data_IF_950294328770
#
_entry.id   IF_950294328770
#
_cell.length_a   1.000
_cell.length_b   1.000
_cell.length_c   1.000
_cell.angle_alpha   90.00
_cell.angle_beta   90.00
_cell.angle_gamma   90.00
#
_symmetry.space_group_name_H-M   'P 1'
#
loop_
_entity.id
_entity.type
_entity.pdbx_description
1 polymer ?
#
# COMPACT_ATOMS: atom_id res chain seq x y z
N UNK A 1 8.08 23.70 25.39
CA UNK A 1 8.44 22.96 24.34
C UNK A 1 9.24 22.05 24.31
N UNK A 2 9.38 20.97 24.04
CA UNK A 2 10.56 19.55 24.79
C UNK A 2 11.77 20.43 24.34
N UNK A 3 13.01 19.91 25.10
CA UNK A 3 14.12 20.00 24.86
C UNK A 3 14.82 19.38 23.24
N UNK A 4 14.17 18.33 23.20
CA UNK A 4 14.27 17.09 22.31
C UNK A 4 13.16 17.21 21.22
N UNK A 5 13.20 17.74 20.00
CA UNK A 5 12.08 17.88 19.01
C UNK A 5 11.95 16.36 18.83
N UNK A 6 11.21 15.06 18.65
CA UNK A 6 10.85 14.19 17.28
C UNK A 6 10.19 14.25 17.06
N UNK A 7 10.56 13.40 15.00
CA UNK A 7 9.89 14.23 13.83
C UNK A 7 10.09 12.84 13.38
N UNK A 8 9.44 12.78 12.68
CA UNK A 8 9.19 11.84 11.79
C UNK A 8 9.27 12.14 9.95
N UNK A 9 10.30 11.79 9.43
CA UNK A 9 10.53 12.59 8.31
C UNK A 9 9.41 12.21 7.18
N UNK A 10 9.03 10.84 7.16
CA UNK A 10 7.72 10.29 6.05
C UNK A 10 6.66 11.20 6.84
N UNK A 11 6.16 10.80 7.67
CA UNK A 11 5.18 11.36 8.01
C UNK A 11 4.83 13.31 8.57
N UNK A 12 6.26 13.95 8.59
CA UNK A 12 5.21 15.32 8.91
C UNK A 12 5.87 16.01 7.12
N UNK A 13 6.86 15.72 6.74
CA UNK A 13 7.13 15.90 5.06
C UNK A 13 6.60 15.51 4.36
N UNK A 14 6.15 14.29 4.16
CA UNK A 14 5.18 13.89 3.01
C UNK A 14 3.46 13.61 3.09
N UNK A 15 3.19 14.11 4.57
CA UNK A 15 1.43 13.44 4.99
C UNK A 15 1.05 14.82 5.16
N UNK A 16 2.08 15.96 5.70
CA UNK A 16 2.14 17.12 6.27
C UNK A 16 2.06 18.57 5.34
N UNK A 17 2.61 18.18 4.71
CA UNK A 17 3.89 18.98 4.11
C UNK A 17 4.14 20.54 4.81
N UNK A 18 5.11 19.88 6.35
CA UNK A 18 5.44 20.86 7.25
C UNK A 18 7.14 21.28 6.66
N UNK A 19 7.62 22.09 6.28
CA UNK A 19 9.33 22.23 5.96
C UNK A 19 9.48 22.37 7.31
N UNK A 20 10.56 21.89 6.91
CA UNK A 20 11.50 21.76 8.35
C UNK A 20 12.64 22.91 8.54
N UNK A 21 12.67 23.79 9.40
CA UNK A 21 13.52 24.60 8.95
C UNK A 21 14.77 24.62 9.63
N UNK A 22 15.36 23.59 9.86
CA UNK A 22 16.50 23.30 10.63
C UNK A 22 17.37 22.45 9.67
N UNK A 23 16.94 22.43 8.33
CA UNK A 23 17.40 22.06 6.84
C UNK A 23 17.80 23.35 6.00
N UNK A 24 18.84 23.59 5.30
CA UNK A 24 19.19 24.50 4.60
C UNK A 24 18.78 24.14 2.99
N UNK A 25 18.86 22.87 3.10
CA UNK A 25 18.59 22.43 1.64
C UNK A 25 19.11 20.86 2.00
N UNK A 26 17.73 19.94 0.78
CA UNK A 26 17.55 18.70 0.79
C UNK A 26 17.74 18.75 -0.66
N UNK A 27 18.36 17.87 -1.60
CA UNK A 27 18.55 17.56 -3.02
C UNK A 27 18.73 15.78 -2.92
N UNK A 28 18.34 15.87 -3.88
CA UNK A 28 18.00 14.48 -4.39
C UNK A 28 19.55 13.88 -4.42
N UNK A 29 19.58 12.22 -3.93
CA UNK A 29 20.72 11.72 -3.96
C UNK A 29 21.68 11.48 -5.55
N UNK A 30 20.81 10.90 -6.22
CA UNK A 30 20.72 10.42 -7.35
C UNK A 30 21.46 11.33 -8.68
N UNK A 31 21.19 12.45 -8.74
CA UNK A 31 21.23 13.48 -9.42
C UNK A 31 21.51 14.95 -8.78
N UNK A 32 21.29 15.28 -7.83
CA UNK A 32 21.80 16.22 -7.58
C UNK A 32 20.51 17.40 -7.26
N UNK A 33 19.56 17.37 -8.19
CA UNK A 33 18.80 18.27 -7.97
C UNK A 33 18.24 18.91 -6.67
N UNK A 34 18.04 20.03 -6.77
CA UNK A 34 17.48 20.37 -5.42
C UNK A 34 15.84 20.43 -4.94
N UNK A 35 16.09 19.37 -3.85
CA UNK A 35 13.81 18.92 -3.64
C UNK A 35 13.71 20.22 -2.98
N UNK A 36 14.40 20.82 -1.97
CA UNK A 36 13.82 21.25 -1.15
C UNK A 36 15.21 22.90 -0.60
N UNK A 37 14.74 23.78 -1.04
CA UNK A 37 15.73 25.08 -0.51
C UNK A 37 14.64 26.23 0.16
N UNK A 38 15.83 26.26 1.26
CA UNK A 38 14.63 27.34 1.97
C UNK A 38 15.88 28.43 3.02
N UNK A 39 15.85 29.62 3.34
CA UNK A 39 16.79 30.58 4.03
C UNK A 39 16.21 29.72 5.73
N UNK A 40 17.30 28.97 6.15
CA UNK A 40 17.17 28.61 7.03
C UNK A 40 16.82 29.75 8.07
N UNK A 41 15.88 29.28 9.40
CA UNK A 41 15.20 30.46 10.45
C UNK A 41 15.77 29.88 11.74
N UNK A 42 16.41 30.95 12.69
CA UNK A 42 17.28 30.33 13.42
C UNK A 42 15.54 29.84 14.81
N UNK A 43 15.55 28.87 15.17
CA UNK A 43 14.29 28.21 15.77
C UNK A 43 15.37 28.46 16.93
N UNK A 44 14.28 28.51 18.15
CA UNK A 44 14.87 27.98 20.05
C UNK A 44 14.73 26.85 20.26
N UNK A 45 14.02 26.07 19.61
CA UNK A 45 14.60 24.29 19.35
C UNK A 45 16.20 24.12 19.94
N UNK A 46 16.55 23.50 20.95
CA UNK A 46 17.51 22.97 21.06
C UNK A 46 18.49 22.07 20.22
N UNK A 47 17.59 20.72 19.74
CA UNK A 47 17.69 19.66 19.17
C UNK A 47 16.78 19.04 18.75
N UNK A 48 16.72 18.58 17.31
CA UNK A 48 16.00 17.46 17.09
C UNK A 48 16.41 16.06 16.89
N UNK A 49 15.54 15.23 16.78
CA UNK A 49 15.66 13.87 16.28
C UNK A 49 14.71 13.34 15.15
N UNK A 50 15.10 13.31 14.09
CA UNK A 50 14.48 13.34 12.78
C UNK A 50 14.52 11.62 12.25
N UNK A 51 13.60 10.99 12.41
CA UNK A 51 13.30 9.51 12.25
C UNK A 51 12.98 9.46 10.35
N UNK A 52 12.84 8.23 10.21
CA UNK A 52 12.90 7.72 8.60
C UNK A 52 13.14 8.73 7.30
N UNK A 53 14.49 9.44 7.71
CA UNK A 53 14.79 10.13 6.56
C UNK A 53 15.10 9.34 5.06
N UNK A 54 14.94 9.44 4.01
CA UNK A 54 15.12 8.30 2.96
C UNK A 54 16.74 8.65 2.46
N UNK A 55 17.69 7.57 2.21
CA UNK A 55 19.07 8.33 1.38
C UNK A 55 19.13 8.08 -0.05
N UNK A 56 18.03 8.43 -0.27
CA UNK A 56 17.91 8.37 -1.64
C UNK A 56 17.66 10.22 -1.76
N UNK A 57 17.86 10.96 -0.26
CA UNK A 57 17.89 12.18 -0.19
C UNK A 57 19.09 12.43 0.22
N UNK A 58 20.08 13.80 0.42
CA UNK A 58 20.75 14.22 1.18
C UNK A 58 20.67 15.24 1.66
N UNK A 59 21.12 15.81 2.52
CA UNK A 59 20.24 16.87 3.40
C UNK A 59 21.77 17.93 4.02
N UNK A 60 21.76 18.89 3.92
CA UNK A 60 22.49 19.92 4.83
C UNK A 60 21.59 20.83 5.91
N UNK A 61 22.28 21.06 6.95
CA UNK A 61 21.86 21.76 7.87
C UNK A 61 22.79 22.90 7.53
N UNK A 62 22.15 24.60 8.41
CA UNK A 62 22.67 25.46 8.42
C UNK A 62 23.93 25.32 9.11
N UNK A 63 25.09 25.37 8.81
CA UNK A 63 26.64 24.95 9.61
C UNK A 63 27.27 25.82 10.54
N UNK A 64 26.29 27.54 10.25
CA UNK A 64 26.79 28.37 11.30
C UNK A 64 26.36 28.25 12.43
N UNK A 65 24.89 27.41 12.36
CA UNK A 65 23.82 27.69 13.50
C UNK A 65 24.24 26.13 14.48
N UNK A 66 24.37 24.68 12.97
CA UNK A 66 23.58 23.39 13.95
C UNK A 66 24.90 22.75 13.32
N UNK A 67 25.08 21.32 14.17
CA UNK A 67 25.61 20.33 13.46
C UNK A 67 24.45 19.27 13.31
N UNK A 68 24.96 18.12 12.48
CA UNK A 68 24.20 16.97 12.40
C UNK A 68 25.13 15.90 12.44
N UNK A 69 24.31 14.55 12.84
CA UNK A 69 24.67 13.44 13.02
C UNK A 69 24.33 12.21 12.34
N UNK A 70 24.49 11.61 11.67
CA UNK A 70 23.47 10.45 10.59
C UNK A 70 23.69 9.14 11.38
N UNK A 71 22.64 8.96 11.35
CA UNK A 71 23.10 6.95 11.69
C UNK A 71 21.83 6.09 11.17
N UNK A 72 22.34 4.95 10.48
CA UNK A 72 21.08 4.05 9.45
C UNK A 72 20.17 3.53 10.60
N UNK A 73 19.02 3.39 10.01
CA UNK A 73 17.79 2.81 10.76
C UNK A 73 17.59 1.04 9.97
N UNK A 74 18.42 0.60 11.22
CA UNK A 74 18.94 -1.13 10.72
C UNK A 74 17.22 -1.92 10.61
N UNK A 75 17.39 -2.49 10.08
CA UNK A 75 16.02 -3.92 9.35
C UNK A 75 14.74 -2.84 9.02
N UNK A 76 15.09 -1.68 8.34
CA UNK A 76 14.01 -0.84 7.25
C UNK A 76 14.77 -0.61 5.97
N UNK A 77 14.49 -1.62 5.43
CA UNK A 77 14.58 -1.12 3.69
C UNK A 77 13.19 -0.40 3.42
N UNK A 78 13.39 0.32 2.39
CA UNK A 78 12.39 1.21 1.59
C UNK A 78 12.74 0.89 0.37
N UNK A 79 11.36 0.70 -0.76
CA UNK A 79 11.34 0.26 -1.89
C UNK A 79 10.70 1.48 -2.79
N UNK A 80 11.64 1.93 -3.92
CA UNK A 80 10.72 2.62 -5.17
C UNK A 80 11.45 2.58 -6.48
N UNK A 81 10.28 3.06 -7.59
CA UNK A 81 10.42 2.71 -8.99
C UNK A 81 11.14 3.91 -9.23
N UNK A 82 12.49 4.43 -9.93
CA UNK A 82 13.03 5.45 -10.11
C UNK A 82 12.38 5.49 -12.02
N UNK A 83 11.91 5.97 -12.26
CA UNK A 83 10.92 6.08 -13.34
C UNK A 83 11.75 6.72 -14.82
N UNK A 84 12.90 7.92 -14.00
CA UNK A 84 13.81 8.61 -15.22
C UNK A 84 15.16 7.63 -15.92
N UNK A 85 14.58 8.07 -17.03
CA UNK A 85 16.03 6.66 -17.96
C UNK A 85 14.78 6.05 -18.64
N UNK A 86 13.25 5.77 -18.83
CA UNK A 86 12.27 5.14 -18.97
C UNK A 86 11.25 6.14 -19.76
N UNK A 87 10.78 6.18 -20.99
CA UNK A 87 10.39 6.58 -22.09
C UNK A 87 8.54 6.64 -21.14
N UNK A 88 8.10 5.18 -21.11
CA UNK A 88 6.88 4.70 -20.71
C UNK A 88 7.23 3.46 -19.81
N UNK A 89 5.96 2.89 -19.15
CA UNK A 89 6.02 1.35 -18.06
C UNK A 89 6.52 0.31 -19.53
N UNK A 90 5.87 0.68 -20.39
CA UNK A 90 5.98 -0.73 -21.45
C UNK A 90 7.82 -0.96 -21.66
N UNK A 91 8.78 0.13 -21.68
CA UNK A 91 10.23 0.46 -21.70
C UNK A 91 10.78 0.09 -20.35
N UNK A 92 9.79 0.37 -19.34
CA UNK A 92 10.45 -0.26 -17.95
C UNK A 92 10.02 -1.70 -17.87
N UNK A 93 9.10 -2.10 -18.12
CA UNK A 93 9.04 -3.39 -17.96
C UNK A 93 9.65 -4.54 -18.76
N UNK A 94 10.20 -3.99 -20.06
CA UNK A 94 10.86 -4.58 -21.01
C UNK A 94 12.39 -4.65 -20.19
N UNK A 95 12.62 -3.64 -20.04
CA UNK A 95 14.02 -3.18 -19.37
C UNK A 95 14.52 -3.93 -18.03
N UNK A 96 13.77 -3.35 -16.85
CA UNK A 96 13.77 -4.09 -15.36
C UNK A 96 12.79 -5.63 -15.20
N UNK A 97 11.78 -6.23 -15.89
CA UNK A 97 11.65 -7.31 -15.83
C UNK A 97 11.82 -8.38 -16.69
N UNK A 98 11.84 -9.88 -15.93
CA UNK A 98 12.43 -10.92 -17.13
C UNK A 98 11.17 -11.59 -17.76
N UNK A 99 11.42 -11.85 -19.16
CA UNK A 99 10.29 -12.22 -19.68
C UNK A 99 9.14 -12.92 -18.53
N UNK A 100 9.80 -13.79 -17.94
CA UNK A 100 9.13 -14.71 -17.21
C UNK A 100 8.40 -14.45 -16.28
N UNK A 101 8.81 -13.14 -15.79
CA UNK A 101 7.91 -12.59 -14.22
C UNK A 101 6.67 -11.11 -14.98
N UNK A 102 7.44 -10.53 -16.28
CA UNK A 102 6.26 -9.55 -17.14
C UNK A 102 4.98 -10.56 -17.56
N UNK A 103 5.42 -11.88 -18.25
CA UNK A 103 4.62 -12.29 -19.13
C UNK A 103 3.73 -12.57 -17.98
N UNK A 104 3.45 -13.12 -17.27
CA UNK A 104 2.46 -13.90 -16.58
C UNK A 104 1.66 -12.25 -15.37
N UNK A 105 2.24 -11.31 -15.03
CA UNK A 105 1.85 -10.21 -14.95
C UNK A 105 0.93 -9.28 -15.89
N UNK A 106 1.27 -9.18 -17.11
CA UNK A 106 0.21 -8.36 -18.02
C UNK A 106 -0.96 -9.44 -18.42
N UNK A 107 -0.54 -11.04 -18.40
CA UNK A 107 -1.73 -11.62 -18.89
C UNK A 107 -2.87 -12.05 -18.14
N UNK A 108 -2.86 -11.49 -16.59
CA UNK A 108 -3.26 -11.53 -15.30
C UNK A 108 -4.30 -10.34 -15.85
N UNK A 109 -3.25 -9.19 -15.65
CA UNK A 109 -4.45 -7.96 -16.03
C UNK A 109 -4.96 -7.76 -17.14
N UNK A 110 -4.52 -8.52 -18.62
CA UNK A 110 -6.01 -9.08 -19.76
C UNK A 110 -7.24 -9.63 -19.38
N UNK A 111 -6.48 -10.55 -18.06
CA UNK A 111 -7.82 -11.78 -17.91
C UNK A 111 -8.57 -11.02 -17.17
N UNK A 112 -8.67 -10.00 -15.94
CA UNK A 112 -9.28 -8.75 -15.54
C UNK A 112 -9.97 -8.26 -16.51
N UNK A 113 -9.61 -7.62 -17.04
CA UNK A 113 -10.11 -6.33 -17.97
C UNK A 113 -11.06 -7.56 -19.31
N UNK A 114 -10.78 -8.71 -19.23
CA UNK A 114 -11.53 -9.73 -20.07
C UNK A 114 -12.36 -10.10 -19.23
N UNK A 115 -12.47 -9.85 -18.01
CA UNK A 115 -13.72 -10.83 -17.46
C UNK A 115 -14.90 -9.82 -16.31
N UNK A 116 -14.11 -8.98 -16.75
CA UNK A 116 -15.17 -7.16 -16.04
C UNK A 116 -14.94 -6.66 -17.00
N UNK A 117 -15.87 -5.37 -16.56
CA UNK A 117 -15.85 -4.02 -16.87
C UNK A 117 -15.05 -3.30 -15.82
N UNK A 118 -13.78 -3.10 -16.25
CA UNK A 118 -12.89 -2.33 -15.43
C UNK A 118 -12.47 -0.70 -15.56
N UNK A 119 -12.52 -0.37 -14.72
CA UNK A 119 -12.12 1.02 -14.76
C UNK A 119 -11.34 1.33 -13.56
N UNK A 120 -10.23 2.36 -14.51
CA UNK A 120 -9.41 2.61 -13.51
C UNK A 120 -9.12 3.89 -13.09
N UNK A 121 -9.43 4.81 -12.02
CA UNK A 121 -9.70 6.11 -11.53
C UNK A 121 -8.92 6.76 -10.60
N UNK A 122 -8.04 8.31 -11.09
CA UNK A 122 -7.13 8.83 -10.11
C UNK A 122 -7.68 9.70 -9.92
N UNK A 123 -7.96 10.12 -8.42
CA UNK A 123 -8.58 11.16 -8.06
C UNK A 123 -8.06 12.28 -7.61
N UNK A 124 -7.42 13.06 -8.27
CA UNK A 124 -6.50 14.19 -8.12
C UNK A 124 -7.04 15.94 -7.66
N UNK A 125 -7.20 16.21 -6.63
CA UNK A 125 -7.71 17.51 -6.65
C UNK A 125 -9.44 17.60 -6.84
N UNK A 126 -10.20 16.89 -7.27
CA UNK A 126 -11.44 16.65 -7.63
C UNK A 126 -11.96 15.04 -7.25
N UNK A 127 -12.86 15.19 -6.35
CA UNK A 127 -13.73 13.90 -5.77
C UNK A 127 -14.55 14.61 -4.86
N UNK A 128 -15.91 14.00 -4.96
CA UNK A 128 -17.27 13.99 -3.94
C UNK A 128 -17.46 13.90 -2.69
N UNK A 129 -17.55 14.43 -1.82
CA UNK A 129 -17.38 14.02 -0.37
C UNK A 129 -17.84 12.34 -0.19
N UNK A 130 -19.28 12.16 -0.94
CA UNK A 130 -19.33 11.03 -0.53
C UNK A 130 -19.25 9.75 -1.31
N UNK A 131 -18.37 10.15 -2.68
CA UNK A 131 -17.45 8.82 -3.55
C UNK A 131 -16.12 8.57 -2.35
N UNK A 132 -15.45 9.47 -1.82
CA UNK A 132 -14.19 9.92 -0.86
C UNK A 132 -14.62 8.95 0.45
N UNK A 133 -16.07 9.00 1.25
CA UNK A 133 -16.34 8.30 2.11
C UNK A 133 -16.70 7.23 1.97
N UNK A 134 -17.27 6.65 0.64
CA UNK A 134 -17.69 5.35 0.64
C UNK A 134 -16.10 4.79 0.11
N UNK A 135 -15.47 5.29 -0.68
CA UNK A 135 -14.18 4.21 -0.71
C UNK A 135 -13.26 3.97 0.59
N UNK A 136 -13.01 4.88 1.32
CA UNK A 136 -12.72 4.78 2.65
C UNK A 136 -12.94 3.98 3.77
N UNK A 137 -14.99 3.19 3.63
CA UNK A 137 -15.28 3.11 3.98
C UNK A 137 -15.12 1.12 3.37
N UNK A 138 -15.18 1.31 1.82
CA UNK A 138 -14.60 0.21 1.09
C UNK A 138 -12.95 -0.22 1.66
N UNK A 139 -12.34 0.47 2.00
CA UNK A 139 -10.50 0.23 1.54
C UNK A 139 -10.52 -0.22 3.36
N UNK A 140 -11.64 0.19 4.44
CA UNK A 140 -11.58 -0.25 5.33
C UNK A 140 -11.43 -1.53 5.95
N UNK A 141 -12.73 -1.99 5.00
CA UNK A 141 -13.20 -3.16 4.92
C UNK A 141 -12.42 -4.26 4.22
N UNK A 142 -11.77 -3.84 3.32
CA UNK A 142 -10.56 -4.44 2.27
C UNK A 142 -9.39 -4.95 3.46
N UNK A 143 -8.91 -3.76 4.25
CA UNK A 143 -7.61 -3.82 5.32
C UNK A 143 -8.61 -5.43 6.45
N UNK A 144 -9.88 -4.81 6.92
CA UNK A 144 -9.87 -5.92 7.77
C UNK A 144 -10.22 -7.75 7.15
N UNK A 145 -10.25 -7.78 6.55
CA UNK A 145 -10.42 -8.87 5.69
C UNK A 145 -9.31 -9.62 4.97
N UNK A 146 -8.20 -8.36 4.47
CA UNK A 146 -7.28 -8.96 4.36
C UNK A 146 -6.15 -9.04 5.62
N UNK A 147 -6.28 -8.61 6.21
CA UNK A 147 -5.41 -8.67 8.23
C UNK A 147 -5.94 -9.96 8.67
N UNK A 148 -7.33 -9.76 8.80
CA UNK A 148 -7.71 -11.68 8.76
C UNK A 148 -7.41 -13.18 8.33
N UNK A 149 -7.39 -12.46 6.94
CA UNK A 149 -7.03 -13.46 5.92
C UNK A 149 -5.52 -13.86 6.35
N UNK A 150 -4.47 -12.78 6.66
CA UNK A 150 -3.39 -13.00 7.26
C UNK A 150 -2.75 -13.50 8.78
N UNK A 151 -3.84 -13.69 9.52
CA UNK A 151 -4.18 -13.65 10.85
C UNK A 151 -2.62 -12.62 11.68
N UNK A 152 -2.87 -11.20 10.74
CA UNK A 152 -2.16 -10.50 11.36
C UNK A 152 -2.68 -9.22 12.02
N UNK A 153 -2.25 -8.05 12.34
CA UNK A 153 -2.49 -6.86 12.66
C UNK A 153 -1.67 -5.95 12.04
N UNK A 154 -2.07 -4.97 11.82
CA UNK A 154 -1.96 -3.30 11.11
C UNK A 154 -1.26 -2.13 12.12
N UNK A 155 -0.74 -1.40 11.68
CA UNK A 155 -0.84 0.26 12.83
C UNK A 155 -1.50 1.26 11.69
N UNK A 156 -2.00 0.56 10.15
CA UNK A 156 -3.09 1.98 9.43
C UNK A 156 -4.09 0.99 10.29
N UNK A 157 -5.02 0.40 10.25
CA UNK A 157 -5.97 0.59 11.20
C UNK A 157 -6.34 1.46 12.86
N UNK A 158 -5.23 0.95 13.51
CA UNK A 158 -4.66 1.94 14.48
C UNK A 158 -5.29 3.65 14.44
N UNK A 159 -4.38 4.01 13.04
CA UNK A 159 -4.61 5.25 12.65
C UNK A 159 -5.86 5.80 11.35
N UNK A 160 -6.67 4.93 11.67
CA UNK A 160 -7.73 5.19 10.28
C UNK A 160 -8.53 6.05 10.26
N UNK A 161 -8.50 6.80 11.72
CA UNK A 161 -9.82 8.15 11.75
C UNK A 161 -8.83 9.05 11.62
N UNK A 162 -7.39 9.01 11.47
CA UNK A 162 -6.64 10.11 10.88
C UNK A 162 -6.75 9.98 9.65
N UNK A 163 -6.58 9.13 8.47
CA UNK A 163 -6.76 9.42 7.25
C UNK A 163 -8.35 9.99 7.10
N UNK A 164 -8.81 8.91 7.44
CA UNK A 164 -10.65 9.63 7.26
C UNK A 164 -11.31 11.42 6.45
N UNK A 165 -9.67 11.94 8.13
CA UNK A 165 -10.08 13.07 8.55
C UNK A 165 -9.34 14.17 7.56
N UNK A 166 -7.75 13.45 7.14
CA UNK A 166 -6.75 14.60 6.89
C UNK A 166 -7.08 14.05 5.08
N UNK A 167 -6.99 13.07 4.60
CA UNK A 167 -6.96 12.73 3.63
C UNK A 167 -7.45 13.33 1.83
N UNK A 168 -9.11 13.56 2.74
CA UNK A 168 -10.10 14.64 1.68
C UNK A 168 -9.60 15.85 1.30
N UNK A 169 -8.68 16.70 2.41
CA UNK A 169 -8.53 17.78 1.89
C UNK A 169 -7.11 17.89 1.42
N UNK A 170 -6.17 16.29 1.61
CA UNK A 170 -4.92 16.88 0.79
C UNK A 170 -5.33 16.43 -0.66
N UNK A 171 -6.67 15.64 -0.98
CA UNK A 171 -6.68 15.48 -1.75
C UNK A 171 -7.37 16.30 -2.80
N UNK A 172 -7.81 17.14 -2.23
CA UNK A 172 -8.19 18.82 -2.95
C UNK A 172 -7.35 19.59 -3.30
N UNK A 173 -6.65 19.54 -2.03
CA UNK A 173 -5.58 20.69 -2.39
C UNK A 173 -4.45 19.87 -3.02
N UNK A 174 -4.23 19.08 -3.80
CA UNK A 174 -3.63 18.20 -4.89
C UNK A 174 -2.36 17.62 -4.09
N UNK A 175 -2.02 17.04 -2.76
CA UNK A 175 -1.18 16.66 -2.40
C UNK A 175 -1.69 15.45 -1.60
N UNK A 176 -2.26 14.60 -2.50
CA UNK A 176 -2.46 13.39 -2.33
C UNK A 176 -3.53 13.26 -3.27
N UNK A 177 -3.94 11.39 -3.45
CA UNK A 177 -5.01 11.06 -3.98
C UNK A 177 -4.93 10.18 -4.15
N UNK A 178 -6.35 9.37 -4.33
CA UNK A 178 -6.82 8.36 -4.09
C UNK A 178 -7.05 7.61 -5.61
N UNK A 179 -6.81 6.67 -5.53
CA UNK A 179 -6.56 5.42 -6.81
C UNK A 179 -7.94 4.33 -6.75
N UNK A 180 -8.88 4.49 -7.36
CA UNK A 180 -10.04 2.94 -7.16
C UNK A 180 -9.63 2.26 -8.79
N UNK A 181 -9.91 0.80 -8.12
CA UNK A 181 -10.18 0.27 -9.37
C UNK A 181 -11.81 -0.40 -9.26
N UNK A 182 -12.68 0.14 -10.57
CA UNK A 182 -13.58 -0.76 -10.62
C UNK A 182 -13.79 -1.71 -11.26
N UNK A 183 -14.76 -2.68 -11.01
CA UNK A 183 -15.45 -3.82 -11.58
C UNK A 183 -16.68 -3.88 -11.78
N UNK A 184 -17.55 -3.38 -13.07
CA UNK A 184 -18.56 -3.56 -13.11
C UNK A 184 -19.45 -2.57 -12.51
N UNK A 185 -18.72 -0.97 -11.80
CA UNK A 185 -19.23 -0.26 -10.89
C UNK A 185 -18.81 -0.40 -9.58
N UNK A 186 -18.47 -1.39 -8.81
CA UNK A 186 -17.71 -1.50 -7.65
C UNK A 186 -16.64 -1.69 -7.60
N UNK A 187 -16.48 -0.92 -6.25
CA UNK A 187 -14.96 -0.99 -6.03
C UNK A 187 -14.24 -1.96 -5.62
N UNK A 188 -13.31 -2.43 -6.39
CA UNK A 188 -12.33 -3.65 -5.88
C UNK A 188 -10.81 -3.24 -5.38
N UNK A 189 -10.43 -2.01 -5.82
CA UNK A 189 -8.91 -2.07 -5.09
C UNK A 189 -9.12 -0.33 -4.83
N UNK A 190 -8.53 -0.01 -3.97
CA UNK A 190 -8.05 1.33 -2.92
C UNK A 190 -6.55 1.21 -2.98
N UNK A 191 -6.17 2.81 -3.37
CA UNK A 191 -4.45 2.84 -2.41
C UNK A 191 -4.87 4.94 -2.09
N UNK A 192 -4.07 4.95 -0.95
CA UNK A 192 -4.22 6.60 -0.53
C UNK A 192 -2.83 6.23 -1.16
N UNK A 193 -2.57 7.70 -1.76
CA UNK A 193 -1.35 8.28 -1.84
C UNK A 193 -0.80 9.79 -1.93
N UNK A 194 0.10 9.81 -1.85
CA UNK A 194 0.92 11.46 -1.35
C UNK A 194 1.95 12.07 -2.26
N UNK A 195 1.88 13.48 -3.07
CA UNK A 195 2.24 13.97 -3.95
C UNK A 195 3.58 14.58 -3.54
N UNK A 196 4.57 14.77 -3.93
CA UNK A 196 5.84 15.93 -3.33
C UNK A 196 6.32 16.10 -4.45
N UNK A 197 6.32 17.69 -5.06
CA UNK A 197 6.99 17.43 -6.01
C UNK A 197 7.12 16.63 -7.00
N UNK A 198 7.90 16.29 -7.92
CA UNK A 198 7.72 14.69 -8.57
C UNK A 198 7.91 13.28 -8.07
N UNK A 199 7.47 13.06 -6.75
CA UNK A 199 7.75 11.81 -6.27
C UNK A 199 5.88 11.70 -6.04
N UNK A 200 5.73 10.37 -6.59
CA UNK A 200 4.36 9.67 -6.09
C UNK A 200 4.67 8.62 -4.76
N UNK A 201 4.12 8.64 -4.06
CA UNK A 201 4.39 8.01 -2.48
C UNK A 201 3.04 7.42 -2.22
N UNK A 202 2.76 6.00 -2.60
CA UNK A 202 2.14 4.96 -2.25
C UNK A 202 1.71 4.77 -0.90
N UNK A 203 0.76 5.03 -0.03
CA UNK A 203 0.49 5.00 1.43
C UNK A 203 -0.23 3.86 1.92
N UNK A 204 -1.06 3.80 1.23
CA UNK A 204 -2.32 2.48 1.45
C UNK A 204 -2.79 2.15 0.08
N UNK A 205 -2.15 0.07 0.12
CA UNK A 205 -2.32 -0.22 -0.68
C UNK A 205 -3.66 -1.30 0.01
N UNK A 206 -4.77 -1.65 -0.49
CA UNK A 206 -5.98 -3.05 -0.55
C UNK A 206 -6.53 -3.03 -1.61
N UNK A 207 -7.21 -4.21 -1.69
CA UNK A 207 -8.09 -5.01 -2.76
C UNK A 207 -8.89 -5.59 -2.12
N UNK A 208 -10.10 -6.04 -2.52
CA UNK A 208 -10.95 -6.96 -1.90
C UNK A 208 -10.76 -8.46 -2.68
N UNK A 209 -10.14 -8.95 -1.70
CA UNK A 209 -9.51 -10.33 -1.44
C UNK A 209 -10.36 -11.63 -2.53
N UNK A 210 -11.55 -11.28 -2.87
CA UNK A 210 -12.15 -12.31 -3.58
C UNK A 210 -11.63 -12.22 -5.22
N UNK A 211 -10.49 -11.26 -5.57
CA UNK A 211 -10.23 -11.07 -6.89
C UNK A 211 -8.60 -11.80 -6.87
N UNK A 212 -8.70 -11.96 -6.15
CA UNK A 212 -6.98 -12.86 -5.56
C UNK A 212 -6.62 -13.61 -7.10
N UNK A 213 -7.13 -14.29 -7.36
CA UNK A 213 -6.84 -15.29 -8.40
C UNK A 213 -6.24 -13.65 -9.61
N UNK A 214 -6.85 -13.07 -9.92
CA UNK A 214 -6.52 -12.28 -11.07
C UNK A 214 -5.49 -11.04 -10.39
N UNK A 215 -4.52 -11.17 -9.45
CA UNK A 215 -3.09 -10.95 -8.75
C UNK A 215 -3.50 -9.23 -8.76
N UNK A 216 -4.79 -8.36 -8.45
CA UNK A 216 -5.35 -7.21 -8.15
C UNK A 216 -4.03 -6.15 -8.20
N UNK A 217 -3.24 -6.47 -7.06
CA UNK A 217 -2.48 -6.25 -6.10
C UNK A 217 -1.34 -5.75 -7.25
N UNK A 218 -1.02 -6.54 -8.18
CA UNK A 218 0.17 -6.27 -9.28
C UNK A 218 -0.32 -5.15 -9.97
N UNK A 219 -2.20 -5.66 -10.42
CA UNK A 219 -2.51 -4.66 -11.53
C UNK A 219 -2.87 -3.14 -11.34
N UNK A 220 -2.54 -2.95 -9.86
CA UNK A 220 -2.52 -1.86 -9.06
C UNK A 220 -1.22 -1.08 -9.17
N UNK A 221 -0.46 -1.45 -9.43
CA UNK A 221 1.07 -1.04 -9.03
C UNK A 221 1.94 -0.89 -10.69
N UNK A 222 1.29 -1.52 -11.58
CA UNK A 222 1.38 -1.97 -12.67
C UNK A 222 0.21 -0.12 -13.40
N UNK A 223 -0.62 0.28 -12.83
CA UNK A 223 -1.75 0.96 -12.98
C UNK A 223 -1.08 2.41 -12.62
N UNK A 224 -0.78 2.37 -11.26
CA UNK A 224 -0.11 3.59 -10.35
C UNK A 224 1.18 4.29 -11.14
N UNK A 225 2.16 2.96 -11.72
CA UNK A 225 3.65 3.23 -12.17
C UNK A 225 3.46 4.14 -13.65
N UNK A 226 2.14 3.06 -14.94
CA UNK A 226 1.56 3.74 -15.81
C UNK A 226 1.40 5.13 -15.86
N UNK A 227 0.42 5.55 -14.75
CA UNK A 227 -0.11 7.12 -14.62
C UNK A 227 1.37 7.90 -14.14
N UNK A 228 2.04 7.62 -13.32
CA UNK A 228 3.92 7.89 -12.70
C UNK A 228 4.74 8.42 -13.99
N UNK A 229 4.41 7.70 -15.51
CA UNK A 229 5.10 7.73 -16.40
C UNK A 229 4.40 8.69 -17.04
N UNK A 230 2.87 8.56 -17.59
CA UNK A 230 2.39 9.35 -17.78
C UNK A 230 1.81 10.84 -17.59
N UNK A 231 2.03 11.22 -16.25
CA UNK A 231 2.17 12.82 -15.70
C UNK A 231 3.69 13.13 -15.14
N UNK A 232 4.68 12.30 -15.69
CA UNK A 232 6.08 12.73 -15.41
C UNK A 232 6.80 12.80 -14.10
N UNK A 233 5.93 11.86 -13.10
CA UNK A 233 6.82 11.86 -12.14
C UNK A 233 7.85 10.95 -11.99
N UNK A 234 9.12 11.26 -11.25
CA UNK A 234 10.70 10.83 -11.36
C UNK A 234 10.96 9.60 -10.51
N UNK A 235 9.66 9.41 -9.56
CA UNK A 235 10.15 8.36 -8.87
C UNK A 235 8.45 7.88 -8.15
N UNK A 236 7.91 6.58 -8.12
CA UNK A 236 6.75 5.81 -7.20
C UNK A 236 7.53 5.28 -5.83
N UNK A 237 7.33 5.95 -5.06
CA UNK A 237 8.41 5.47 -3.67
C UNK A 237 6.96 4.82 -2.75
N UNK A 238 7.47 3.45 -2.79
CA UNK A 238 6.27 2.31 -2.28
C UNK A 238 6.36 1.74 -0.82
N UNK A 239 7.21 2.74 -0.13
CA UNK A 239 7.65 2.89 1.34
C UNK A 239 8.45 1.58 1.89
N UNK A 240 8.50 1.45 3.42
CA UNK A 240 9.32 0.53 3.97
C UNK A 240 8.68 -0.98 3.83
N UNK A 241 9.36 -2.17 4.24
CA UNK A 241 8.83 -3.03 4.28
C UNK A 241 9.28 -3.94 3.11
N UNK A 242 9.74 -5.35 2.90
CA UNK A 242 10.57 -6.24 2.26
C UNK A 242 9.28 -7.29 1.61
N UNK A 243 8.62 -6.80 0.94
CA UNK A 243 7.54 -7.46 0.57
C UNK A 243 7.99 -8.15 -0.93
N UNK A 244 7.84 -9.62 -1.22
CA UNK A 244 8.11 -9.76 -2.39
C UNK A 244 8.08 -9.01 -4.11
N UNK A 245 6.58 -8.73 -4.20
CA UNK A 245 6.39 -7.32 -5.11
C UNK A 245 7.14 -6.44 -4.74
N UNK A 246 7.62 -6.09 -4.37
CA UNK A 246 8.41 -4.72 -3.71
C UNK A 246 9.78 -5.11 -4.75
N UNK A 247 10.23 -5.86 -4.28
CA UNK A 247 11.03 -6.47 -4.85
C UNK A 247 11.27 -6.76 -6.89
N UNK A 248 10.11 -7.32 -6.74
CA UNK A 248 9.97 -7.83 -8.47
C UNK A 248 10.07 -6.23 -9.19
N UNK A 249 9.18 -5.01 -8.35
CA UNK A 249 8.50 -4.17 -9.27
C UNK A 249 9.59 -2.82 -9.01
N UNK A 250 10.16 -2.80 -7.72
CA UNK A 250 11.70 -1.45 -7.56
C UNK A 250 12.59 -2.05 -8.09
N UNK A 251 13.58 -0.64 -8.40
CA UNK A 251 14.52 -0.79 -9.57
C UNK A 251 15.30 -0.03 -8.36
N UNK A 252 14.93 0.19 -7.23
CA UNK A 252 15.47 1.19 -6.13
C UNK A 252 15.28 0.83 -4.83
N UNK A 253 16.16 0.11 -3.83
CA UNK A 253 16.05 -0.06 -2.59
C UNK A 253 17.08 0.63 -1.80
N UNK A 254 16.47 1.26 -1.08
CA UNK A 254 17.11 2.03 -0.02
C UNK A 254 16.64 2.51 1.06
N UNK A 255 17.85 3.07 2.17
CA UNK A 255 17.99 2.55 3.24
C UNK A 255 17.43 4.22 4.13
N UNK A 256 16.80 3.90 6.01
CA UNK A 256 16.19 5.29 6.19
C UNK A 256 17.70 5.54 7.24
N UNK A 257 17.65 6.97 7.21
CA UNK A 257 18.55 7.36 8.34
C UNK A 257 17.84 8.11 9.64
N UNK A 258 18.38 7.97 10.73
CA UNK A 258 17.88 8.96 12.10
C UNK A 258 19.01 10.19 11.53
N UNK A 259 18.79 11.67 11.97
CA UNK A 259 19.12 12.51 11.90
C UNK A 259 18.92 13.41 13.30
N UNK A 260 20.40 13.79 13.80
CA UNK A 260 20.00 14.31 14.77
C UNK A 260 20.58 15.88 14.52
N UNK A 261 20.24 16.50 15.20
CA UNK A 261 20.35 17.74 14.82
C UNK A 261 20.06 19.19 16.13
N UNK A 262 21.28 19.86 16.08
CA UNK A 262 21.43 20.19 17.64
C UNK A 262 22.18 21.22 17.44
N UNK A 263 21.87 22.58 17.72
CA UNK A 263 22.86 23.92 17.76
C UNK A 263 24.12 23.84 18.39
N UNK A 264 25.44 24.44 17.85
CA UNK A 264 26.90 23.92 18.19
C UNK A 264 27.15 24.48 19.46
N UNK A 265 26.46 25.51 19.48
CA UNK A 265 27.29 25.66 21.45
C UNK A 265 26.19 25.29 22.15
N UNK A 266 24.95 24.43 21.96
CA UNK A 266 24.69 23.86 22.90
C UNK A 266 24.67 22.88 23.50
N UNK A 267 25.55 22.66 24.80
CA UNK A 267 26.15 21.22 25.40
C UNK A 267 25.35 20.24 25.64
N UNK A 268 23.83 21.05 26.25
CA UNK A 268 22.43 20.13 26.65
C UNK A 268 22.26 19.64 25.09
N UNK A 269 22.09 20.23 23.89
CA UNK A 269 21.55 19.90 22.80
C UNK A 269 22.44 18.66 22.11
N UNK A 270 24.20 18.56 22.87
CA UNK A 270 24.91 18.19 22.34
C UNK A 270 24.85 16.63 23.19
N UNK A 271 24.71 16.57 24.58
CA UNK A 271 23.92 15.37 25.05
C UNK A 271 23.25 14.64 25.24
N UNK A 272 21.84 15.18 24.26
CA UNK A 272 20.47 15.03 24.17
C UNK A 272 20.83 14.06 22.58
N UNK A 273 21.26 14.47 21.74
CA UNK A 273 21.59 13.89 20.72
C UNK A 273 22.40 13.05 20.97
N UNK A 274 23.50 12.72 21.75
CA UNK A 274 24.46 11.51 21.75
C UNK A 274 23.59 10.37 22.34
N UNK A 275 23.13 10.79 23.18
CA UNK A 275 22.47 10.03 24.14
C UNK A 275 20.86 9.11 23.45
N UNK A 276 20.75 9.68 22.50
CA UNK A 276 19.56 8.99 21.66
C UNK A 276 20.30 8.17 20.59
N UNK A 277 21.59 9.18 19.75
CA UNK A 277 22.46 7.85 19.10
C UNK A 277 23.13 6.64 19.66
N UNK A 278 23.10 7.04 20.94
CA UNK A 278 23.26 5.53 21.82
C UNK A 278 22.45 4.83 21.94
N UNK A 279 20.95 5.22 22.69
CA UNK A 279 19.99 4.16 22.43
C UNK A 279 20.01 3.71 21.23
N UNK A 280 19.46 4.19 20.13
CA UNK A 280 19.75 3.17 19.07
C UNK A 280 20.86 2.84 18.36
N UNK A 281 22.15 2.72 18.92
CA UNK A 281 22.85 1.67 19.07
C UNK A 281 22.92 0.47 19.60
N UNK A 282 22.47 0.62 20.44
CA UNK A 282 21.84 0.09 21.57
C UNK A 282 20.90 -1.08 20.82
N UNK A 283 19.70 -0.56 20.82
CA UNK A 283 18.60 -1.05 19.60
C UNK A 283 19.01 -1.91 18.92
N UNK A 284 19.88 -1.21 17.69
CA UNK A 284 20.31 -2.16 16.61
C UNK A 284 21.30 -2.81 16.90
N UNK A 285 21.87 -3.13 18.08
CA UNK A 285 22.85 -4.11 18.96
C UNK A 285 21.83 -5.00 19.02
N UNK A 286 20.63 -4.78 20.21
CA UNK A 286 19.55 -6.08 20.44
C UNK A 286 18.90 -6.52 19.26
N UNK A 287 18.28 -5.72 17.78
CA UNK A 287 17.74 -6.35 17.05
C UNK A 287 18.82 -7.50 16.03
N UNK A 288 20.46 -7.47 16.06
CA UNK A 288 21.00 -7.88 15.78
C UNK A 288 21.14 -9.78 16.36
N UNK A 289 21.10 -9.57 18.05
CA UNK A 289 20.87 -10.90 18.40
C UNK A 289 19.58 -10.90 18.42
N UNK A 290 18.49 -10.34 17.56
CA UNK A 290 17.17 -11.07 17.63
C UNK A 290 16.15 -11.06 19.08
N UNK A 291 16.86 -10.57 19.92
CA UNK A 291 16.40 -10.34 21.24
C UNK A 291 14.90 -9.67 21.08
N UNK A 292 14.49 -8.86 19.94
CA UNK A 292 13.75 -8.22 20.22
C UNK A 292 12.65 -8.80 19.59
N UNK A 293 13.04 -9.88 18.82
CA UNK A 293 11.77 -10.69 18.34
C UNK A 293 11.37 -11.95 19.29
N UNK A 294 12.42 -12.11 20.45
CA UNK A 294 12.20 -13.28 21.17
C UNK A 294 11.30 -12.17 22.55
N UNK A 295 11.53 -10.93 22.85
CA UNK A 295 10.65 -10.25 23.42
C UNK A 295 8.78 -10.12 22.66
N UNK A 296 8.74 -10.27 21.40
CA UNK A 296 7.47 -9.85 20.95
C UNK A 296 6.64 -10.79 20.79
N UNK A 297 7.99 -12.35 20.56
CA UNK A 297 7.08 -13.69 21.22
C UNK A 297 6.66 -13.86 22.21
N UNK A 298 7.04 -13.39 23.61
CA UNK A 298 6.78 -13.37 24.77
C UNK A 298 5.20 -12.77 24.88
N UNK A 299 5.53 -11.24 24.43
CA UNK A 299 4.37 -10.65 24.57
C UNK A 299 3.07 -10.98 24.32
N UNK A 300 3.56 -11.80 22.78
CA UNK A 300 2.48 -12.16 22.12
C UNK A 300 1.58 -13.24 22.92
N UNK A 301 2.33 -14.14 23.25
CA UNK A 301 1.98 -15.13 24.44
C UNK A 301 1.26 -14.77 25.49
N UNK A 302 1.59 -13.46 25.94
CA UNK A 302 1.02 -12.83 27.38
C UNK A 302 0.06 -11.64 27.31
N UNK A 303 -0.21 -11.24 25.91
CA UNK A 303 -1.14 -10.27 25.92
C UNK A 303 -1.90 -10.76 25.20
N UNK A 304 -3.29 -10.75 25.54
CA UNK A 304 -5.10 -10.73 24.38
C UNK A 304 -4.87 -9.56 22.96
N UNK A 305 -3.99 -9.71 22.31
CA UNK A 305 -3.94 -9.04 21.10
C UNK A 305 -5.39 -9.92 20.32
N UNK A 306 -6.17 -8.19 19.96
CA UNK A 306 -7.11 -8.28 19.60
C UNK A 306 -6.98 -8.75 18.02
N UNK A 307 -7.43 -9.86 18.08
CA UNK A 307 -7.27 -10.20 16.31
C UNK A 307 -8.58 -10.12 15.64
N UNK A 308 -8.51 -8.88 14.41
CA UNK A 308 -9.88 -9.03 14.21
C UNK A 308 -10.87 -10.14 13.83
N UNK A 309 -11.93 -10.29 14.03
CA UNK A 309 -12.49 -11.17 13.65
C UNK A 309 -13.04 -11.16 12.84
N UNK A 310 -12.69 -12.47 11.98
CA UNK A 310 -12.33 -12.98 10.65
C UNK A 310 -13.87 -13.49 10.03
N UNK A 311 -14.88 -12.76 8.79
CA UNK A 311 -15.47 -13.85 8.60
C UNK A 311 -14.58 -15.28 7.99
N UNK A 312 -15.29 -16.53 8.39
CA UNK A 312 -14.81 -17.61 7.91
C UNK A 312 -14.60 -17.48 6.62
N UNK A 313 -13.31 -17.75 6.02
CA UNK A 313 -13.43 -18.12 4.42
C UNK A 313 -13.90 -19.76 4.42
N UNK A 314 -14.91 -19.77 3.95
CA UNK A 314 -15.29 -21.16 3.51
C UNK A 314 -14.51 -22.00 3.14
N UNK A 315 -13.73 -22.94 2.91
CA UNK A 315 -13.56 -24.29 1.64
C UNK A 315 -14.60 -24.72 0.89
N UNK A 316 -14.10 -24.36 0.24
CA UNK A 316 -14.96 -25.00 -1.52
C UNK A 316 -14.65 -25.45 -2.87
N UNK A 317 -15.27 -26.59 -3.39
CA UNK A 317 -14.61 -27.50 -4.42
C UNK A 317 -15.33 -26.86 -5.86
N UNK A 318 -14.50 -26.72 -7.25
CA UNK A 318 -15.63 -25.77 -7.95
C UNK A 318 -15.42 -27.42 -9.13
N UNK A 319 -16.41 -28.17 -9.22
CA UNK A 319 -16.41 -29.34 -10.25
C UNK A 319 -17.69 -29.42 -11.37
N UNK A 320 -17.02 -29.43 -12.71
CA UNK A 320 -17.82 -29.43 -14.06
C UNK A 320 -19.16 -30.38 -13.34
N UNK A 321 -20.40 -30.20 -14.33
CA UNK A 321 -21.61 -30.65 -14.21
C UNK A 321 -21.96 -30.70 -15.82
N UNK A 322 -22.95 -31.68 -16.35
CA UNK A 322 -24.08 -31.53 -17.39
C UNK A 322 -24.81 -30.47 -17.53
N UNK A 323 -24.74 -29.49 -18.28
CA UNK A 323 -25.47 -28.61 -18.25
C UNK A 323 -27.52 -29.02 -18.30
N UNK A 324 -27.88 -30.43 -18.67
CA UNK A 324 -29.04 -30.83 -18.44
C UNK A 324 -29.56 -31.52 -17.71
N UNK A 325 -28.30 -31.71 -16.45
CA UNK A 325 -29.06 -32.10 -14.97
C UNK A 325 -29.54 -31.07 -13.73
N UNK A 326 -29.09 -29.58 -14.43
CA UNK A 326 -29.88 -27.63 -13.88
C UNK A 326 -31.33 -28.67 -14.01
N UNK A 327 -31.73 -28.97 -14.77
CA UNK A 327 -33.27 -28.83 -14.87
C UNK A 327 -34.26 -29.99 -13.90
N UNK A 328 -33.06 -31.18 -13.49
CA UNK A 328 -33.26 -32.32 -12.54
C UNK A 328 -33.17 -31.63 -11.00
N UNK A 329 -32.26 -30.36 -10.68
CA UNK A 329 -31.68 -29.67 -9.90
C UNK A 329 -32.82 -28.58 -9.38
N UNK A 330 -33.71 -28.95 -7.83
CA UNK A 330 -34.46 -27.57 -7.28
C UNK A 330 -33.85 -26.24 -7.83
N UNK A 331 -32.88 -26.02 -8.52
CA UNK A 331 -32.28 -24.40 -8.35
C UNK A 331 -32.72 -23.77 -8.97
N UNK A 332 -32.45 -22.10 -8.18
CA UNK A 332 -33.37 -20.58 -8.09
C UNK A 332 -32.53 -19.94 -9.13
N UNK A 333 -32.39 -19.56 -9.92
CA UNK A 333 -31.91 -18.30 -10.15
C UNK A 333 -32.00 -17.10 -9.29
N UNK A 334 -30.40 -16.75 -8.86
CA UNK A 334 -30.17 -15.66 -7.83
C UNK A 334 -29.38 -14.71 -8.31
N UNK A 335 -29.91 -13.22 -8.34
CA UNK A 335 -28.98 -12.01 -8.22
C UNK A 335 -28.15 -11.91 -7.06
N UNK A 336 -26.81 -12.22 -7.42
CA UNK A 336 -25.79 -12.48 -6.37
C UNK A 336 -25.33 -11.00 -5.83
N UNK A 337 -25.07 -10.29 -6.53
CA UNK A 337 -25.43 -8.78 -6.29
C UNK A 337 -26.30 -7.44 -5.23
N UNK A 338 -27.09 -8.21 -5.19
CA UNK A 338 -28.38 -7.57 -4.33
C UNK A 338 -28.66 -9.11 -3.05
N UNK A 339 -27.45 -9.62 -3.34
CA UNK A 339 -27.31 -11.26 -2.16
C UNK A 339 -25.64 -11.29 -1.32
N UNK A 340 -25.45 -9.98 -0.75
CA UNK A 340 -24.19 -10.00 0.10
C UNK A 340 -23.67 -10.49 0.73
N UNK A 341 -24.76 -11.51 1.69
CA UNK A 341 -24.64 -12.10 2.89
C UNK A 341 -24.24 -13.64 2.42
N UNK A 342 -23.65 -13.55 0.61
CA UNK A 342 -23.69 -15.13 -0.14
C UNK A 342 -21.89 -15.00 0.37
N UNK A 343 -21.62 -15.82 0.82
CA UNK A 343 -19.82 -16.38 0.54
C UNK A 343 -19.91 -16.54 -1.12
N UNK A 344 -20.48 -16.42 -2.25
CA UNK A 344 -20.00 -17.17 -3.20
C UNK A 344 -19.34 -16.00 -4.36
N UNK A 345 -18.91 -14.70 -4.04
CA UNK A 345 -18.16 -13.81 -4.59
C UNK A 345 -16.43 -14.29 -4.96
N UNK A 346 -16.31 -15.00 -4.17
CA UNK A 346 -15.02 -15.94 -4.62
C UNK A 346 -14.76 -16.70 -5.47
N UNK A 347 -15.82 -18.12 -4.91
CA UNK A 347 -16.50 -18.71 -6.26
C UNK A 347 -16.52 -18.73 -7.70
N UNK A 348 -17.30 -17.09 -7.70
CA UNK A 348 -17.69 -16.77 -8.95
C UNK A 348 -16.05 -15.82 -9.49
N UNK A 349 -15.85 -14.81 -8.79
CA UNK A 349 -14.16 -14.61 -9.37
C UNK A 349 -13.33 -16.03 -9.67
N UNK A 350 -12.94 -16.93 -9.29
CA UNK A 350 -12.62 -18.20 -9.71
C UNK A 350 -12.73 -18.99 -10.64
N UNK A 351 -14.11 -18.93 -10.88
CA UNK A 351 -14.62 -19.42 -12.21
C UNK A 351 -14.21 -18.83 -13.54
N UNK A 352 -14.77 -17.15 -13.00
CA UNK A 352 -14.51 -16.22 -14.07
C UNK A 352 -13.51 -16.59 -14.62
N UNK A 353 -12.33 -16.20 -14.12
CA UNK A 353 -10.63 -16.59 -14.19
C UNK A 353 -10.90 -17.89 -14.95
N UNK A 354 -10.75 -18.75 -14.54
CA UNK A 354 -10.59 -20.33 -14.87
C UNK A 354 -11.11 -20.92 -16.06
N UNK A 355 -12.49 -20.09 -16.61
CA UNK A 355 -12.88 -20.34 -17.84
C UNK A 355 -12.93 -18.88 -18.73
N UNK A 356 -12.06 -17.90 -18.60
CA UNK A 356 -12.35 -17.22 -19.15
C UNK A 356 -13.56 -16.40 -19.56
N UNK A 357 -14.82 -16.31 -18.78
CA UNK A 357 -15.64 -16.04 -18.49
C UNK A 357 -16.23 -14.20 -18.43
N UNK A 358 -16.53 -13.98 -19.15
CA UNK A 358 -17.38 -12.28 -19.04
C UNK A 358 -18.37 -12.47 -17.61
N UNK A 359 -18.37 -11.48 -16.65
CA UNK A 359 -19.25 -11.78 -15.64
C UNK A 359 -20.74 -11.40 -16.13
N UNK A 360 -21.14 -10.58 -17.40
CA UNK A 360 -22.42 -10.39 -17.59
C UNK A 360 -22.76 -11.58 -17.95
N UNK A 361 -21.87 -12.64 -19.08
CA UNK A 361 -22.36 -13.60 -19.33
C UNK A 361 -22.64 -15.14 -18.71
N UNK A 362 -22.74 -14.44 -16.83
CA UNK A 362 -22.58 -15.11 -15.91
C UNK A 362 -24.07 -15.59 -15.67
N UNK A 363 -24.63 -16.67 -15.87
CA UNK A 363 -25.85 -17.08 -14.89
C UNK A 363 -25.15 -18.09 -13.54
N UNK A 364 -26.05 -17.77 -11.93
CA UNK A 364 -26.00 -18.10 -10.75
C UNK A 364 -27.19 -18.65 -10.43
N UNK A 365 -27.11 -19.99 -9.82
CA UNK A 365 -28.41 -20.21 -9.62
C UNK A 365 -28.25 -21.31 -7.72
N UNK A 366 -28.79 -20.82 -7.21
CA UNK A 366 -28.77 -21.53 -5.92
C UNK A 366 -29.63 -23.01 -5.80
N UNK A 367 -29.06 -23.84 -5.20
CA UNK A 367 -29.60 -25.10 -4.85
C UNK A 367 -30.13 -25.18 -3.65
N UNK A 368 -28.95 -24.98 -2.67
CA UNK A 368 -29.42 -25.15 -0.96
C UNK A 368 -28.73 -24.40 -0.46
N UNK A 369 -28.31 -24.06 0.74
CA UNK A 369 -27.67 -22.85 1.57
C UNK A 369 -25.94 -23.32 1.31
N UNK A 370 -25.55 -24.39 0.53
CA UNK A 370 -23.93 -24.69 0.96
C UNK A 370 -23.90 -24.83 -0.45
N UNK A 371 -24.70 -25.02 -1.88
CA UNK A 371 -24.48 -25.67 -2.78
C UNK A 371 -25.08 -24.81 -4.10
N UNK A 372 -24.06 -24.12 -5.32
CA UNK A 372 -24.46 -23.30 -6.32
C UNK A 372 -23.78 -23.81 -7.57
N UNK A 373 -24.68 -23.79 -8.61
CA UNK A 373 -24.23 -23.40 -9.81
C UNK A 373 -23.83 -22.39 -10.73
N UNK A 374 -22.78 -22.07 -11.17
CA UNK A 374 -22.16 -21.23 -12.18
C UNK A 374 -22.15 -21.99 -13.34
N UNK A 375 -23.08 -20.92 -14.25
CA UNK A 375 -23.66 -20.70 -15.52
C UNK A 375 -22.67 -19.95 -16.59
N UNK A 376 -21.64 -20.25 -17.36
CA UNK A 376 -21.35 -19.62 -18.29
C UNK A 376 -21.74 -19.75 -19.70
N UNK A 377 -21.64 -19.41 -20.89
CA UNK A 377 -21.91 -19.66 -22.56
C UNK A 377 -21.46 -21.22 -22.62
N UNK A 378 -20.49 -21.22 -21.79
CA UNK A 378 -19.83 -22.89 -22.72
C UNK A 378 -19.86 -23.55 -21.41
N UNK A 379 -19.38 -23.47 -20.32
CA UNK A 379 -19.27 -24.06 -19.29
C UNK A 379 -20.38 -24.15 -18.24
N UNK A 380 -20.36 -25.21 -17.65
CA UNK A 380 -21.21 -24.69 -15.86
C UNK A 380 -20.76 -25.81 -15.25
N UNK A 381 -20.20 -25.49 -13.93
CA UNK A 381 -19.50 -25.49 -12.81
C UNK A 381 -20.73 -25.74 -11.59
N UNK A 382 -20.62 -27.21 -10.37
CA UNK A 382 -21.22 -26.87 -9.13
C UNK A 382 -20.50 -25.98 -8.37
N UNK A 383 -20.50 -25.04 -7.31
CA UNK A 383 -19.94 -24.82 -6.26
C UNK A 383 -20.08 -25.61 -5.12
N UNK A 384 -19.51 -26.15 -4.36
CA UNK A 384 -19.96 -26.76 -2.86
C UNK A 384 -18.96 -26.41 -1.51
N UNK A 385 -19.92 -25.67 -0.39
CA UNK A 385 -19.26 -24.94 0.41
C UNK A 385 -18.95 -26.34 1.11
N UNK A 386 -17.72 -26.45 2.46
CA UNK A 386 -17.11 -26.87 3.16
C UNK A 386 -17.65 -26.52 4.29
N UNK A 387 -18.76 -27.23 4.92
CA UNK A 387 -19.37 -26.38 6.36
C UNK A 387 -18.48 -27.08 7.28
#
# INVERSE_FOLDING_TARGET
MPILKKEDFYNSYFQKDKTFEYYSKIGYAHNNEIFYNKAATTNKQKAYAISLFPNYFHSEVLKSSYNIKKTLQKNLDGFAVLTNGYSNINEYLQNHLKPKTRGPILRRIKRLESCFNIEYKLYYGNISKELYDTALSKLKEMLLSRFAQKKDSTEILDKWEHYEKTTFEAIKNKTASLFIVYANNEIIGISINYHIKDIFIGHIFCYDINFSKFSLGNTMVYKLLEWCFENKYSMLDMGNGDLEYKQIWCNLTYSYEYHFIYKKKSILGFILAHSEILKIKIKNTLKHYKIDKAYTYIKKKLGNTIMPSANPFFNYTIEPINPESINQLEATKIDFNKSPHLNIKKPINDFLYMEQEHIDNLEVFLINENNYILKGTKKVKKVTFDL
#
